data_IF_346695846246
#
_entry.id   IF_346695846246
#
_cell.length_a   1.000
_cell.length_b   1.000
_cell.length_c   1.000
_cell.angle_alpha   90.00
_cell.angle_beta   90.00
_cell.angle_gamma   90.00
#
_symmetry.space_group_name_H-M   'P 1'
#
loop_
_entity.id
_entity.type
_entity.pdbx_description
1 polymer ?
#
# COMPACT_ATOMS: atom_id res chain seq x y z
N UNK A 1 -5.72 37.53 -14.47
CA UNK A 1 -5.03 36.41 -13.49
C UNK A 1 -6.12 34.86 -13.44
N UNK A 2 -4.93 34.04 -14.82
CA UNK A 2 -5.50 32.81 -15.10
C UNK A 2 -5.25 32.06 -13.60
N UNK A 3 -6.38 31.69 -12.94
CA UNK A 3 -6.28 30.36 -11.69
C UNK A 3 -5.76 29.36 -12.61
N UNK A 4 -4.98 28.86 -12.14
CA UNK A 4 -4.34 27.55 -13.18
C UNK A 4 -4.94 26.91 -12.16
N UNK A 5 -5.89 26.21 -12.56
CA UNK A 5 -6.60 24.98 -12.26
C UNK A 5 -5.61 23.44 -11.80
N UNK A 6 -5.33 23.59 -10.35
CA UNK A 6 -4.71 22.36 -10.40
C UNK A 6 -5.15 21.09 -10.55
N UNK A 7 -4.08 20.42 -11.18
CA UNK A 7 -3.98 19.29 -12.24
C UNK A 7 -4.64 18.42 -11.07
N UNK A 8 -5.56 17.51 -11.88
CA UNK A 8 -5.79 15.96 -11.16
C UNK A 8 -4.68 15.17 -10.59
N UNK A 9 -4.59 14.57 -9.77
CA UNK A 9 -3.54 13.92 -9.25
C UNK A 9 -4.65 12.32 -8.94
N UNK A 10 -4.10 11.04 -8.97
CA UNK A 10 -4.22 9.93 -8.50
C UNK A 10 -2.99 9.60 -8.05
N UNK A 11 -3.29 9.18 -6.70
CA UNK A 11 -2.44 8.60 -5.99
C UNK A 11 -2.76 6.70 -6.13
N UNK A 12 -1.09 6.28 -6.15
CA UNK A 12 -0.76 4.57 -6.42
C UNK A 12 -0.45 4.30 -5.40
N UNK A 13 -0.70 3.93 -3.92
CA UNK A 13 -0.08 3.29 -2.83
C UNK A 13 0.38 2.20 -2.94
N UNK A 14 1.47 1.70 -3.03
CA UNK A 14 2.17 0.57 -4.02
C UNK A 14 2.36 -0.13 -2.46
N UNK A 15 2.25 0.27 -1.71
CA UNK A 15 2.58 -0.72 -0.36
C UNK A 15 3.23 0.11 0.91
N UNK A 16 3.81 -0.48 1.72
CA UNK A 16 3.97 -1.87 1.96
C UNK A 16 3.18 -2.44 2.98
N UNK A 17 2.26 -3.69 3.26
CA UNK A 17 1.28 -4.00 4.07
C UNK A 17 1.99 -4.08 5.43
N UNK A 18 0.68 -3.64 6.04
CA UNK A 18 1.33 -3.41 7.78
C UNK A 18 2.53 -2.44 7.76
N UNK A 19 2.79 -1.06 6.95
CA UNK A 19 3.69 0.02 7.04
C UNK A 19 2.87 1.74 6.96
N UNK A 20 1.64 1.63 7.70
CA UNK A 20 1.14 2.73 8.19
C UNK A 20 0.06 3.15 6.90
N UNK A 21 -0.42 2.34 5.47
CA UNK A 21 -1.10 2.65 4.77
C UNK A 21 -2.50 2.81 5.00
N UNK A 22 -3.06 2.10 5.99
CA UNK A 22 -4.25 2.82 6.83
C UNK A 22 -4.20 4.07 7.39
N UNK A 23 -3.45 4.44 7.98
CA UNK A 23 -2.83 5.96 7.99
C UNK A 23 -2.80 6.98 7.35
N UNK A 24 -2.09 6.64 6.67
CA UNK A 24 -2.09 7.61 5.19
C UNK A 24 -3.50 7.95 4.72
N UNK A 25 -4.12 6.68 3.88
CA UNK A 25 -5.90 6.88 3.59
C UNK A 25 -5.96 7.58 4.99
N UNK A 26 -6.48 7.44 5.92
CA UNK A 26 -6.86 8.39 6.94
C UNK A 26 -6.64 9.68 6.86
N UNK A 27 -5.35 9.73 6.57
CA UNK A 27 -5.24 11.19 6.50
C UNK A 27 -5.14 11.88 5.16
N UNK A 28 -5.28 11.31 4.01
CA UNK A 28 -5.82 12.04 3.27
C UNK A 28 -7.25 12.36 2.99
N UNK A 29 -7.79 11.64 3.78
CA UNK A 29 -9.56 11.88 4.27
C UNK A 29 -9.42 13.28 5.07
N UNK A 30 -8.43 13.40 5.85
CA UNK A 30 -8.52 14.88 6.10
C UNK A 30 -8.83 16.17 5.44
N UNK A 31 -8.41 16.15 4.01
CA UNK A 31 -8.57 17.14 3.16
C UNK A 31 -9.63 17.24 2.05
N UNK A 32 -10.68 18.35 1.81
CA UNK A 32 -11.31 18.65 1.28
C UNK A 32 -11.36 18.26 -0.37
N UNK A 33 -10.18 18.16 -0.87
CA UNK A 33 -9.58 18.09 -1.97
C UNK A 33 -9.32 16.31 -2.21
N UNK A 34 -9.88 15.55 -1.55
CA UNK A 34 -9.40 14.11 -1.56
C UNK A 34 -10.84 13.23 -1.22
N UNK A 35 -11.14 12.42 -2.61
CA UNK A 35 -12.33 11.39 -2.52
C UNK A 35 -11.78 10.34 -2.72
N UNK A 36 -11.07 8.75 -2.54
CA UNK A 36 -10.68 7.96 -2.22
C UNK A 36 -11.61 6.74 -3.06
N UNK A 37 -12.71 7.39 -2.97
CA UNK A 37 -14.51 6.67 -4.07
C UNK A 37 -14.60 5.57 -3.11
N UNK A 38 -14.94 4.16 -3.72
CA UNK A 38 -15.52 3.46 -2.92
C UNK A 38 -15.21 2.63 -1.62
N UNK A 39 -13.57 2.57 -1.82
CA UNK A 39 -13.04 1.57 -1.52
C UNK A 39 -11.42 2.17 -0.99
N UNK A 40 -10.90 1.90 -0.08
CA UNK A 40 -9.26 1.81 0.04
C UNK A 40 -8.58 1.14 -0.76
N UNK A 41 -8.95 -0.18 -0.47
CA UNK A 41 -7.67 -1.19 -0.92
C UNK A 41 -8.90 -1.95 -2.38
N UNK A 42 -8.79 -1.72 -4.03
CA UNK A 42 -9.63 -2.24 -4.25
C UNK A 42 -9.52 -3.35 -4.94
N UNK A 43 -7.86 -3.90 -5.03
CA UNK A 43 -7.58 -5.43 -5.25
C UNK A 43 -7.75 -5.19 -7.06
N UNK A 44 -7.90 -4.83 -7.59
CA UNK A 44 -8.05 -5.41 -9.07
C UNK A 44 -6.82 -5.63 -9.72
N UNK A 45 -5.57 -5.00 -9.99
CA UNK A 45 -4.45 -5.66 -10.57
C UNK A 45 -3.37 -6.70 -9.58
N UNK A 46 -3.33 -6.39 -8.60
CA UNK A 46 -2.56 -7.77 -8.03
C UNK A 46 -3.97 -9.19 -8.00
N UNK A 47 -5.15 -8.68 -8.49
CA UNK A 47 -5.71 -10.13 -8.70
C UNK A 47 -5.77 -10.27 -9.93
N UNK A 48 -5.21 -9.79 -10.93
CA UNK A 48 -5.11 -10.50 -12.48
C UNK A 48 -3.71 -10.40 -12.23
N UNK A 49 -2.69 -9.71 -12.14
CA UNK A 49 -1.37 -10.22 -12.50
C UNK A 49 -0.55 -10.87 -11.37
N UNK A 50 -1.26 -11.20 -9.74
CA UNK A 50 -0.28 -11.84 -9.29
C UNK A 50 -0.69 -12.92 -8.64
N UNK A 51 -0.48 -14.52 -9.24
CA UNK A 51 -1.16 -15.72 -8.85
C UNK A 51 -1.64 -15.84 -7.34
N UNK A 52 -0.54 -15.49 -6.68
CA UNK A 52 -0.66 -15.87 -5.01
C UNK A 52 -2.30 -14.81 -4.59
N UNK A 53 -2.37 -13.98 -5.32
CA UNK A 53 -2.89 -12.61 -4.46
C UNK A 53 -4.91 -13.28 -5.64
N UNK A 54 -4.36 -14.07 -6.85
CA UNK A 54 -6.01 -14.20 -7.22
C UNK A 54 -7.19 -14.51 -6.69
N UNK A 55 -7.22 -15.31 -5.30
CA UNK A 55 -8.18 -15.08 -4.10
C UNK A 55 -8.70 -13.56 -4.47
N UNK A 56 -8.39 -12.59 -4.67
CA UNK A 56 -9.02 -11.25 -4.69
C UNK A 56 -9.74 -11.22 -6.31
N UNK A 57 -9.93 -12.37 -6.96
CA UNK A 57 -10.79 -12.46 -8.17
C UNK A 57 -12.30 -11.64 -7.80
N UNK A 58 -13.01 -11.08 -8.22
CA UNK A 58 -14.47 -11.36 -7.99
C UNK A 58 -15.05 -12.25 -9.18
N UNK A 59 -16.19 -13.00 -8.91
CA UNK A 59 -16.77 -13.55 -9.64
C UNK A 59 -18.00 -12.57 -9.69
N UNK A 60 -18.45 -12.72 -11.27
CA UNK A 60 -19.30 -11.65 -12.04
C UNK A 60 -21.06 -12.10 -10.95
N UNK A 61 -20.67 -10.83 -10.58
CA UNK A 61 -22.31 -10.72 -9.03
C UNK A 61 -23.44 -11.35 -10.09
N UNK A 62 -24.26 -11.76 -9.67
CA UNK A 62 -25.59 -12.10 -10.39
C UNK A 62 -26.88 -11.09 -10.29
N UNK A 63 -27.63 -11.07 -11.13
CA UNK A 63 -28.73 -9.39 -11.19
C UNK A 63 -29.05 -8.97 -9.66
N UNK A 64 -29.51 -9.19 -8.97
CA UNK A 64 -29.94 -8.72 -7.48
C UNK A 64 -28.61 -8.48 -6.95
N UNK A 65 -28.02 -9.47 -6.70
CA UNK A 65 -26.54 -9.07 -5.92
C UNK A 65 -25.81 -7.35 -6.33
N UNK A 66 -25.90 -7.24 -7.60
CA UNK A 66 -25.22 -5.99 -8.06
C UNK A 66 -25.44 -4.59 -7.61
N UNK A 67 -27.22 -4.92 -6.94
CA UNK A 67 -28.03 -3.93 -6.39
C UNK A 67 -27.28 -3.57 -4.78
N UNK A 68 -27.42 -4.55 -4.64
CA UNK A 68 -26.87 -4.58 -3.16
C UNK A 68 -25.12 -4.56 -2.64
N UNK A 69 -24.48 -5.09 -3.71
CA UNK A 69 -22.76 -4.92 -3.07
C UNK A 69 -22.25 -4.86 -3.90
N UNK A 70 -22.29 -2.86 -3.91
CA UNK A 70 -21.62 -2.18 -4.69
C UNK A 70 -20.27 -2.23 -5.08
N UNK A 71 -19.58 -2.44 -3.85
CA UNK A 71 -17.83 -2.51 -4.53
C UNK A 71 -17.33 -4.02 -4.85
N UNK A 72 -18.28 -5.14 -4.87
CA UNK A 72 -17.98 -6.14 -6.04
C UNK A 72 -18.29 -6.00 -7.12
N UNK A 73 -19.51 -5.50 -7.58
CA UNK A 73 -19.78 -5.21 -8.63
C UNK A 73 -18.83 -4.11 -9.65
N UNK A 74 -18.23 -3.04 -8.62
CA UNK A 74 -16.98 -1.98 -9.19
C UNK A 74 -15.74 -2.89 -9.61
N UNK A 75 -15.35 -3.56 -8.53
CA UNK A 75 -14.37 -4.18 -8.78
C UNK A 75 -13.85 -5.39 -9.62
N UNK A 76 -15.52 -6.09 -10.11
CA UNK A 76 -15.75 -7.20 -11.15
C UNK A 76 -15.48 -6.34 -12.62
N UNK A 77 -16.03 -5.41 -12.62
CA UNK A 77 -15.99 -4.67 -13.84
C UNK A 77 -14.72 -3.75 -14.35
N UNK A 78 -13.18 -3.36 -13.20
CA UNK A 78 -12.33 -3.04 -13.25
C UNK A 78 -11.38 -4.16 -13.10
N UNK A 79 -11.76 -5.33 -13.09
CA UNK A 79 -10.92 -6.82 -13.05
C UNK A 79 -11.08 -7.40 -14.26
N UNK A 80 -12.20 -7.07 -15.32
CA UNK A 80 -12.60 -7.88 -16.33
C UNK A 80 -12.55 -6.74 -17.73
N UNK A 81 -12.40 -5.44 -17.26
CA UNK A 81 -12.10 -4.30 -18.43
C UNK A 81 -11.10 -3.26 -17.60
N UNK A 82 -9.69 -3.20 -18.36
CA UNK A 82 -8.96 -2.42 -17.53
C UNK A 82 -9.54 -1.01 -17.59
N UNK A 83 -10.30 -0.52 -18.69
CA UNK A 83 -10.51 0.89 -18.82
C UNK A 83 -11.33 1.77 -17.96
N UNK A 84 -12.34 0.18 -17.39
CA UNK A 84 -13.45 0.75 -16.16
C UNK A 84 -12.37 1.24 -15.28
N UNK A 85 -11.08 0.92 -14.58
CA UNK A 85 -10.55 1.42 -13.61
C UNK A 85 -10.39 2.64 -13.76
N UNK A 86 -9.99 2.99 -15.12
CA UNK A 86 -9.49 4.66 -15.26
C UNK A 86 -10.45 5.44 -15.14
N UNK A 87 -11.69 5.10 -15.83
CA UNK A 87 -12.96 6.01 -15.76
C UNK A 87 -13.53 6.05 -14.66
N UNK A 88 -13.57 5.08 -13.69
CA UNK A 88 -13.64 5.09 -12.78
C UNK A 88 -13.30 6.36 -11.36
N UNK A 89 -11.71 6.23 -11.74
CA UNK A 89 -11.48 7.32 -10.91
C UNK A 89 -11.39 8.86 -11.34
N UNK A 90 -11.47 8.86 -12.83
CA UNK A 90 -11.35 9.98 -13.61
C UNK A 90 -13.13 10.69 -13.41
N UNK A 91 -13.88 10.13 -12.91
CA UNK A 91 -15.16 10.50 -12.56
C UNK A 91 -15.79 11.16 -11.20
N UNK A 92 -14.41 10.17 -10.28
CA UNK A 92 -14.32 10.88 -9.19
C UNK A 92 -14.17 12.45 -8.40
N UNK A 93 -13.20 12.83 -10.01
CA UNK A 93 -12.78 14.40 -9.64
C UNK A 93 -13.97 15.06 -9.83
N UNK A 94 -13.59 16.44 -9.54
CA UNK A 94 -15.07 17.47 -9.65
C UNK A 94 -14.23 19.13 -9.36
N UNK A 95 -14.93 20.01 -9.45
CA UNK A 95 -14.32 21.49 -9.07
C UNK A 95 -13.74 21.17 -7.25
N UNK A 96 -13.77 20.84 -6.19
CA UNK A 96 -13.29 20.42 -5.15
C UNK A 96 -12.43 19.07 -4.91
N UNK A 97 -13.25 18.07 -5.55
CA UNK A 97 -11.90 16.73 -5.86
C UNK A 97 -11.02 16.80 -6.69
N UNK A 98 -9.51 16.88 -6.20
CA UNK A 98 -8.92 17.05 -6.76
C UNK A 98 -7.81 16.14 -7.36
N UNK A 99 -8.00 15.13 -5.98
CA UNK A 99 -6.88 14.20 -5.39
C UNK A 99 -7.76 12.76 -4.98
N UNK A 100 -7.67 11.58 -5.81
CA UNK A 100 -8.46 10.21 -5.71
C UNK A 100 -6.61 9.31 -5.52
N UNK A 101 -7.61 8.12 -4.76
CA UNK A 101 -6.44 7.07 -4.40
C UNK A 101 -6.81 5.47 -4.41
N UNK A 102 -6.39 5.01 -4.85
CA UNK A 102 -5.88 3.41 -4.94
C UNK A 102 -4.94 3.16 -4.18
N UNK A 103 -5.17 2.20 -2.39
CA UNK A 103 -4.32 2.27 -1.97
C UNK A 103 -4.19 0.87 -1.67
N UNK A 104 -3.73 0.09 -2.15
CA UNK A 104 -3.63 -1.51 -1.96
C UNK A 104 -2.12 -1.79 -2.03
N UNK A 105 -1.66 -2.71 -0.32
CA UNK A 105 -0.52 -2.38 -0.29
C UNK A 105 0.06 -4.28 -0.97
N UNK A 106 -0.86 -4.70 -1.41
CA UNK A 106 -0.11 -5.90 -2.65
C UNK A 106 0.31 -5.18 -3.78
N UNK A 107 0.15 -4.44 -4.29
CA UNK A 107 0.44 -3.66 -5.58
C UNK A 107 2.08 -3.68 -5.72
N UNK A 108 2.93 -4.01 -4.16
CA UNK A 108 4.22 -3.97 -4.36
C UNK A 108 4.80 -5.54 -5.16
N UNK A 109 3.92 -6.03 -5.52
CA UNK A 109 4.51 -7.54 -6.72
C UNK A 109 4.04 -7.22 -7.53
N UNK A 110 3.64 -6.03 -8.51
CA UNK A 110 3.14 -5.81 -9.44
C UNK A 110 4.72 -5.06 -10.36
N UNK A 111 4.85 -6.08 -11.36
CA UNK A 111 5.83 -5.71 -12.41
C UNK A 111 6.06 -4.31 -13.15
N UNK A 112 6.81 -3.93 -13.60
CA UNK A 112 7.27 -3.11 -14.73
C UNK A 112 5.62 -2.63 -15.82
N UNK A 113 5.76 -3.74 -16.03
CA UNK A 113 4.37 -3.55 -17.33
C UNK A 113 3.45 -2.92 -16.97
N UNK A 114 3.23 -3.42 -15.83
CA UNK A 114 1.72 -3.37 -15.37
C UNK A 114 1.70 -1.72 -14.94
N UNK A 115 2.76 -1.14 -13.90
CA UNK A 115 2.69 0.06 -13.47
C UNK A 115 3.21 1.03 -14.58
N UNK A 116 3.86 0.50 -16.25
CA UNK A 116 4.11 1.27 -17.01
C UNK A 116 2.56 1.84 -18.02
N UNK A 117 1.82 0.61 -17.88
CA UNK A 117 0.00 0.67 -17.62
C UNK A 117 -0.66 1.55 -17.03
N UNK A 118 -0.58 1.51 -15.81
CA UNK A 118 -1.16 2.01 -14.72
C UNK A 118 -0.81 4.30 -14.90
N UNK A 119 0.17 4.13 -15.29
CA UNK A 119 0.94 5.34 -15.15
C UNK A 119 0.88 6.11 -16.44
N UNK A 120 0.90 5.26 -17.38
CA UNK A 120 0.37 6.28 -18.59
C UNK A 120 -0.93 5.91 -19.09
N UNK A 121 -1.88 5.26 -18.63
CA UNK A 121 -3.36 5.73 -18.80
C UNK A 121 -3.83 6.52 -17.75
N UNK A 122 -3.09 7.38 -16.39
CA UNK A 122 -3.99 8.37 -16.11
C UNK A 122 -3.07 9.73 -16.84
N UNK A 123 -2.18 9.72 -17.36
CA UNK A 123 -0.95 10.20 -17.55
C UNK A 123 -1.85 10.85 -19.48
N UNK A 124 -2.33 9.60 -20.06
CA UNK A 124 -3.13 9.77 -20.83
C UNK A 124 -4.59 10.36 -20.96
N UNK A 125 -4.86 10.22 -19.75
CA UNK A 125 -6.35 11.52 -19.27
C UNK A 125 -6.35 13.38 -18.70
N UNK A 126 -4.54 13.21 -18.95
CA UNK A 126 -4.41 14.23 -18.27
C UNK A 126 -4.55 14.65 -16.73
N UNK A 127 -4.20 13.31 -16.02
CA UNK A 127 -3.92 13.20 -14.83
C UNK A 127 -2.79 12.79 -14.51
N UNK A 128 -2.33 13.85 -12.83
CA UNK A 128 -0.80 13.12 -12.61
C UNK A 128 -1.56 11.99 -11.41
N UNK A 129 -0.08 11.05 -11.86
CA UNK A 129 -0.36 9.74 -11.06
C UNK A 129 1.29 9.49 -10.72
N UNK A 130 0.94 9.62 -9.50
CA UNK A 130 1.40 9.71 -7.68
C UNK A 130 1.88 8.23 -7.02
N UNK A 131 3.18 7.51 -7.33
CA UNK A 131 3.21 6.50 -6.53
C UNK A 131 4.01 6.22 -4.91
N UNK A 132 3.41 5.72 -4.33
CA UNK A 132 3.54 6.02 -2.37
C UNK A 132 3.64 4.86 -2.32
N UNK A 133 5.29 4.81 -1.36
CA UNK A 133 5.50 3.33 -0.79
C UNK A 133 5.98 4.13 0.75
N UNK A 134 5.45 2.89 2.11
CA UNK A 134 5.61 3.34 3.16
C UNK A 134 6.47 2.13 3.76
N UNK A 135 7.59 2.27 4.18
CA UNK A 135 8.77 1.39 4.19
C UNK A 135 8.69 1.45 5.77
N UNK A 136 9.15 0.18 6.49
CA UNK A 136 9.47 -0.58 7.85
C UNK A 136 10.00 -1.49 8.31
N UNK A 137 10.34 -0.95 9.04
CA UNK A 137 11.12 -2.36 9.81
C UNK A 137 10.86 -3.88 9.08
N UNK A 138 11.56 -4.65 8.41
CA UNK A 138 11.24 -5.76 8.00
C UNK A 138 10.69 -6.91 9.16
N UNK A 139 11.56 -6.75 10.09
CA UNK A 139 11.15 -8.07 11.30
C UNK A 139 9.29 -7.15 12.23
N UNK A 140 9.75 -5.75 12.38
CA UNK A 140 8.39 -5.43 13.08
C UNK A 140 6.86 -5.03 11.95
N UNK A 141 7.54 -5.54 10.58
CA UNK A 141 6.14 -5.48 9.46
C UNK A 141 5.48 -6.98 9.53
N UNK A 142 6.56 -8.00 9.62
CA UNK A 142 6.51 -9.09 9.31
C UNK A 142 6.01 -9.39 10.78
N UNK A 143 6.41 -8.87 12.08
CA UNK A 143 5.67 -9.50 13.55
C UNK A 143 4.39 -8.83 13.36
N UNK A 144 3.82 -7.77 12.47
CA UNK A 144 2.59 -7.10 12.74
C UNK A 144 1.55 -8.10 11.65
N UNK A 145 1.97 -8.53 10.58
CA UNK A 145 1.51 -9.17 9.63
C UNK A 145 1.27 -10.50 10.36
N UNK A 146 1.52 -11.35 10.65
CA UNK A 146 1.61 -12.62 11.86
C UNK A 146 0.62 -12.58 12.58
N UNK A 147 1.02 -11.58 13.60
CA UNK A 147 -0.50 -11.19 14.26
C UNK A 147 -1.93 -10.54 14.20
N UNK A 148 -2.03 -10.05 12.72
CA UNK A 148 -2.81 -9.31 12.22
C UNK A 148 -4.01 -10.97 11.66
N UNK A 149 -2.88 -11.85 10.88
CA UNK A 149 -3.47 -13.13 10.70
C UNK A 149 -4.12 -13.84 11.65
N UNK A 150 -3.53 -14.16 12.51
CA UNK A 150 -3.69 -14.68 13.65
C UNK A 150 -4.92 -14.28 14.39
N UNK A 151 -5.29 -13.31 14.74
CA UNK A 151 -6.00 -12.07 15.21
C UNK A 151 -7.14 -12.34 14.47
N UNK A 152 -7.08 -12.60 13.12
CA UNK A 152 -8.35 -12.83 12.15
C UNK A 152 -8.42 -14.01 11.50
N UNK A 153 -7.70 -15.20 12.06
CA UNK A 153 -7.98 -16.87 11.47
C UNK A 153 -7.63 -16.68 10.02
N UNK A 154 -6.65 -15.94 9.39
CA UNK A 154 -6.51 -16.17 8.13
C UNK A 154 -4.92 -16.69 7.76
N UNK A 155 -5.37 -17.65 6.99
CA UNK A 155 -4.25 -18.88 7.30
C UNK A 155 -3.31 -18.64 5.65
N UNK A 156 -4.24 -18.45 4.63
CA UNK A 156 -4.27 -18.52 3.40
C UNK A 156 -2.54 -17.97 2.75
N UNK A 157 -2.42 -17.12 3.49
CA UNK A 157 -1.09 -16.43 3.61
C UNK A 157 0.24 -17.25 3.72
N UNK A 158 0.24 -18.58 3.80
CA UNK A 158 1.97 -18.79 4.74
C UNK A 158 1.47 -19.29 5.85
N UNK A 159 0.85 -19.36 6.56
CA UNK A 159 0.44 -19.80 7.80
C UNK A 159 -0.53 -21.01 7.96
N UNK A 160 0.32 -21.94 8.76
CA UNK A 160 -0.78 -23.42 8.59
C UNK A 160 -1.99 -23.38 9.22
N UNK A 161 -2.77 -24.11 8.80
CA UNK A 161 -4.80 -23.90 8.94
C UNK A 161 -4.80 -23.73 10.50
N UNK A 162 -5.30 -23.54 11.22
CA UNK A 162 -5.50 -23.69 12.83
C UNK A 162 -3.99 -22.99 13.91
N UNK A 163 -2.89 -22.85 13.54
CA UNK A 163 -2.11 -22.22 14.04
C UNK A 163 -1.98 -21.58 15.09
N UNK A 164 -1.97 -21.19 15.76
CA UNK A 164 -2.39 -20.46 17.01
C UNK A 164 -1.02 -19.99 17.40
N UNK A 165 0.39 -20.42 17.45
CA UNK A 165 1.10 -20.55 18.29
C UNK A 165 1.52 -19.72 17.49
N UNK A 166 2.39 -17.58 17.95
CA UNK A 166 3.16 -17.01 17.33
C UNK A 166 4.04 -17.06 17.07
N UNK A 167 5.40 -17.60 17.48
CA UNK A 167 6.51 -17.88 16.60
C UNK A 167 6.39 -19.00 15.86
N UNK A 168 5.81 -20.09 15.56
CA UNK A 168 5.40 -21.38 14.72
C UNK A 168 4.78 -20.47 13.56
N UNK A 169 3.80 -19.10 13.98
CA UNK A 169 3.46 -19.03 12.86
C UNK A 169 4.31 -17.74 11.89
N UNK A 170 5.06 -17.37 13.05
CA UNK A 170 6.27 -16.63 12.00
C UNK A 170 7.48 -16.75 11.46
N UNK A 171 7.55 -18.30 11.85
CA UNK A 171 8.69 -19.05 11.55
C UNK A 171 8.12 -19.61 9.38
N UNK A 172 6.62 -19.99 9.54
CA UNK A 172 6.37 -20.16 8.51
C UNK A 172 6.43 -19.23 7.61
N UNK A 173 5.52 -17.64 8.16
CA UNK A 173 5.48 -16.81 7.65
C UNK A 173 6.42 -16.33 6.47
N UNK A 174 7.67 -15.61 7.41
CA UNK A 174 8.55 -15.44 7.42
C UNK A 174 8.87 -15.43 5.18
N UNK A 175 9.04 -16.74 5.56
CA UNK A 175 9.68 -17.27 4.62
C UNK A 175 8.60 -17.68 3.17
N UNK A 176 7.67 -17.56 3.74
CA UNK A 176 6.08 -17.53 2.46
C UNK A 176 6.56 -16.80 1.17
N UNK A 177 6.09 -16.71 0.35
CA UNK A 177 5.72 -15.83 -0.84
C UNK A 177 5.25 -14.62 -0.72
N UNK A 178 4.30 -14.72 0.12
CA UNK A 178 3.00 -13.28 0.66
C UNK A 178 4.17 -12.67 1.29
N UNK A 179 5.07 -13.32 1.89
CA UNK A 179 5.58 -12.36 3.04
C UNK A 179 6.89 -11.48 2.35
N UNK A 180 6.75 -12.82 1.38
CA UNK A 180 8.51 -12.44 0.33
C UNK A 180 8.34 -10.91 -0.31
N UNK A 181 7.09 -11.26 -1.12
CA UNK A 181 6.55 -10.22 -2.34
C UNK A 181 6.16 -8.44 -1.39
N UNK A 182 5.48 -8.98 -0.37
CA UNK A 182 5.73 -7.71 0.83
C UNK A 182 6.67 -7.08 1.23
N UNK A 183 7.77 -7.65 1.48
CA UNK A 183 9.16 -7.47 2.09
C UNK A 183 10.27 -7.42 0.89
N UNK A 184 9.80 -7.10 -0.08
CA UNK A 184 11.16 -6.91 -1.43
C UNK A 184 11.16 -5.36 -1.47
N UNK A 185 11.24 -4.30 -0.49
CA UNK A 185 11.26 -3.19 -0.85
C UNK A 185 12.31 -2.58 -2.46
N UNK A 186 13.15 -3.63 -2.17
CA UNK A 186 14.37 -3.31 -3.06
C UNK A 186 13.89 -3.17 -4.40
N UNK A 187 12.87 -4.56 -4.50
CA UNK A 187 12.97 -5.06 -6.20
C UNK A 187 11.40 -4.13 -6.19
N UNK A 188 10.29 -3.42 -5.72
CA UNK A 188 9.34 -2.44 -5.79
C UNK A 188 9.89 -1.65 -6.21
N UNK A 189 11.38 -1.19 -5.21
CA UNK A 189 11.20 0.70 -5.44
C UNK A 189 12.10 1.31 -6.73
N UNK A 190 12.79 -0.08 -7.33
CA UNK A 190 14.05 -0.43 -8.83
C UNK A 190 12.53 -0.61 -9.87
N UNK A 191 11.59 -1.69 -9.54
CA UNK A 191 10.80 -1.15 -10.55
C UNK A 191 9.77 -0.22 -10.80
N UNK A 192 9.29 0.52 -9.57
CA UNK A 192 8.73 1.83 -9.50
C UNK A 192 9.76 3.17 -10.57
N UNK A 193 11.07 3.16 -9.49
CA UNK A 193 12.16 4.09 -10.34
C UNK A 193 12.25 4.02 -11.84
N UNK A 194 11.65 2.41 -12.73
CA UNK A 194 11.85 2.52 -13.45
C UNK A 194 10.97 2.53 -14.51
N UNK A 195 9.72 3.42 -14.22
CA UNK A 195 8.62 3.53 -14.77
C UNK A 195 8.29 5.09 -14.29
N UNK A 196 8.15 5.49 -13.18
CA UNK A 196 7.63 6.92 -12.77
C UNK A 196 9.23 7.74 -12.87
N UNK A 197 8.71 8.99 -12.97
CA UNK A 197 9.28 10.11 -12.75
C UNK A 197 9.72 10.25 -11.39
N UNK A 198 10.78 11.03 -11.24
CA UNK A 198 11.59 11.04 -9.98
C UNK A 198 10.61 11.95 -8.83
N UNK A 199 9.98 13.18 -9.27
CA UNK A 199 9.43 13.67 -8.74
C UNK A 199 7.39 13.08 -8.35
N UNK A 200 7.06 12.27 -9.03
CA UNK A 200 5.82 11.16 -9.04
C UNK A 200 6.36 10.05 -7.93
N UNK A 201 7.28 9.93 -7.41
CA UNK A 201 7.43 9.28 -6.75
C UNK A 201 7.80 9.60 -4.91
N UNK A 202 7.27 9.06 -4.26
CA UNK A 202 7.44 9.93 -2.55
C UNK A 202 7.51 7.97 -1.75
N UNK A 203 8.48 7.75 -1.20
CA UNK A 203 8.71 7.27 -0.09
C UNK A 203 8.74 7.48 1.27
N UNK A 204 8.31 6.74 2.29
CA UNK A 204 8.09 7.27 3.59
C UNK A 204 9.06 6.33 4.71
N UNK A 205 9.44 6.40 5.78
CA UNK A 205 9.93 5.46 6.53
C UNK A 205 8.51 5.41 8.06
N UNK A 206 8.25 4.55 8.10
CA UNK A 206 6.71 4.42 8.58
C UNK A 206 7.21 4.67 10.58
N UNK A 207 8.49 4.54 10.70
CA UNK A 207 9.16 5.25 11.98
C UNK A 207 9.53 6.77 12.49
N UNK A 208 9.74 6.86 10.91
CA UNK A 208 9.32 8.83 11.09
C UNK A 208 8.83 9.38 10.45
N UNK A 209 7.66 8.93 9.83
CA UNK A 209 6.12 9.59 9.15
C UNK A 209 5.19 10.77 10.01
N UNK A 210 5.18 10.21 10.98
CA UNK A 210 4.46 11.20 12.08
C UNK A 210 4.96 12.35 12.80
N UNK A 211 6.92 12.50 12.26
CA UNK A 211 7.63 13.86 12.57
C UNK A 211 6.91 14.54 11.27
N UNK A 212 6.64 15.80 11.72
CA UNK A 212 6.20 17.21 11.25
C UNK A 212 6.60 17.79 9.92
N UNK A 213 8.01 17.11 9.61
CA UNK A 213 8.55 17.38 8.31
C UNK A 213 8.21 16.79 7.51
N UNK A 214 8.23 14.89 7.67
CA UNK A 214 7.32 14.16 7.16
C UNK A 214 5.95 14.18 6.84
N UNK A 215 5.42 14.95 7.84
CA UNK A 215 4.10 15.50 7.13
C UNK A 215 4.05 16.02 5.66
N UNK A 216 4.63 17.73 6.40
CA UNK A 216 4.85 18.51 5.50
C UNK A 216 5.57 17.77 3.97
N UNK A 217 6.49 16.63 3.95
CA UNK A 217 6.46 15.80 3.01
C UNK A 217 5.36 15.55 2.00
N UNK A 218 5.28 14.66 2.90
CA UNK A 218 4.01 13.62 2.14
C UNK A 218 2.85 14.73 1.63
N UNK A 219 2.05 15.86 2.18
CA UNK A 219 1.24 16.85 2.67
C UNK A 219 1.90 17.19 1.12
N UNK A 220 2.90 17.87 0.72
CA UNK A 220 3.51 18.83 -0.42
C UNK A 220 3.09 17.85 -1.31
N UNK A 221 4.21 16.74 -1.08
CA UNK A 221 3.70 15.53 -2.31
C UNK A 221 2.23 15.78 -3.18
N UNK A 222 1.39 15.30 -2.45
CA UNK A 222 0.30 15.01 -2.59
C UNK A 222 -0.56 16.09 -2.98
N UNK A 223 -0.19 17.33 -2.80
CA UNK A 223 -0.88 18.65 -3.03
C UNK A 223 -1.85 19.08 -1.32
N UNK A 224 -1.94 18.69 -0.87
CA UNK A 224 -2.91 18.86 0.36
C UNK A 224 -1.92 19.78 1.50
N UNK A 225 -2.95 20.51 2.51
CA UNK A 225 -2.50 21.09 3.65
C UNK A 225 -2.50 20.16 4.73
N UNK A 226 -0.92 20.32 5.80
CA UNK A 226 -0.57 19.62 6.71
C UNK A 226 -1.24 19.46 7.84
N UNK A 227 -1.72 18.62 8.47
CA UNK A 227 -2.55 18.23 8.99
C UNK A 227 -1.91 17.52 10.57
N UNK A 228 -0.92 18.24 11.03
CA UNK A 228 -0.41 17.57 12.45
C UNK A 228 -0.65 17.13 13.54
N UNK A 229 -2.22 17.60 13.89
CA UNK A 229 -2.97 17.07 14.96
C UNK A 229 -3.66 15.80 14.82
N UNK A 230 -3.39 15.16 13.21
CA UNK A 230 -3.81 13.96 13.22
C UNK A 230 -2.33 13.01 13.11
N UNK A 231 -1.09 13.26 13.27
CA UNK A 231 -0.01 13.05 13.10
C UNK A 231 0.18 11.81 14.78
N UNK A 232 -0.62 11.82 15.59
CA UNK A 232 -0.52 10.98 17.01
C UNK A 232 -2.23 10.38 16.59
N UNK A 233 -2.54 10.61 16.00
CA UNK A 233 -4.11 9.19 15.86
C UNK A 233 -3.05 7.91 15.33
N UNK A 234 -3.78 7.27 16.52
CA UNK A 234 -3.02 5.63 16.28
C UNK A 234 -4.35 4.99 14.92
N UNK A 235 -3.76 4.02 14.13
CA UNK A 235 -4.59 3.60 13.31
C UNK A 235 -4.12 2.12 13.63
N UNK A 236 -5.34 1.17 14.00
CA UNK A 236 -5.31 -0.21 13.99
C UNK A 236 -4.19 -0.70 14.85
N UNK A 237 -4.07 -0.11 16.31
CA UNK A 237 -3.07 -0.49 17.30
C UNK A 237 -3.43 -1.93 17.65
N UNK A 238 -2.69 -2.91 17.23
CA UNK A 238 -2.50 -4.26 17.70
C UNK A 238 -2.28 -4.47 19.20
N UNK A 239 -3.03 -5.27 19.60
CA UNK A 239 -3.61 -5.47 21.42
C UNK A 239 -2.65 -6.17 22.14
N UNK A 240 -1.57 -7.14 21.54
CA UNK A 240 -0.58 -7.45 22.86
C UNK A 240 0.72 -7.05 22.23
N UNK A 241 1.44 -7.04 23.26
CA UNK A 241 3.44 -6.91 22.52
C UNK A 241 3.36 -8.39 22.82
N UNK A 242 3.76 -8.92 22.03
CA UNK A 242 4.55 -10.58 22.08
C UNK A 242 6.03 -10.38 22.21
N UNK A 243 6.57 -10.91 23.51
CA UNK A 243 7.48 -11.37 23.40
C UNK A 243 7.81 -12.38 22.65
N UNK A 244 9.07 -11.66 21.54
CA UNK A 244 9.66 -12.19 20.35
C UNK A 244 10.93 -12.72 20.87
N UNK A 245 11.53 -13.83 20.70
CA UNK A 245 12.68 -14.68 21.05
C UNK A 245 13.96 -14.10 19.90
N UNK A 246 14.98 -13.21 20.25
CA UNK A 246 15.97 -12.53 19.50
C UNK A 246 16.45 -13.63 18.84
N UNK A 247 16.61 -14.72 18.95
CA UNK A 247 16.85 -16.06 17.90
C UNK A 247 15.56 -16.15 16.57
N UNK A 248 14.98 -15.83 16.59
CA UNK A 248 13.68 -15.38 14.91
C UNK A 248 13.94 -14.24 14.51
N UNK A 249 14.11 -13.20 15.21
CA UNK A 249 14.29 -11.82 14.76
C UNK A 249 15.69 -11.91 13.49
N UNK A 250 16.68 -12.77 14.52
CA UNK A 250 17.97 -12.49 13.40
C UNK A 250 17.94 -13.45 12.12
N UNK A 251 17.14 -14.78 12.42
CA UNK A 251 16.50 -15.86 11.41
C UNK A 251 16.12 -14.68 10.23
N UNK A 252 15.28 -13.48 10.31
CA UNK A 252 14.57 -12.67 9.53
C UNK A 252 15.06 -11.72 9.39
N UNK A 253 15.83 -11.11 9.56
CA UNK A 253 16.89 -10.16 9.36
C UNK A 253 18.12 -10.77 8.26
N UNK A 254 18.38 -12.04 8.50
CA UNK A 254 19.17 -12.59 7.91
C UNK A 254 18.37 -13.15 6.49
N UNK A 255 17.22 -13.75 6.51
CA UNK A 255 16.78 -14.26 5.42
C UNK A 255 16.44 -12.74 4.17
N UNK A 256 16.25 -11.70 4.68
CA UNK A 256 15.78 -10.02 4.35
C UNK A 256 17.13 -9.22 4.66
N UNK A 257 18.21 -9.87 4.36
CA UNK A 257 19.65 -9.10 4.05
C UNK A 257 19.59 -7.99 3.50
N UNK A 258 19.42 -8.36 2.14
CA UNK A 258 19.34 -7.53 0.70
C UNK A 258 18.47 -6.41 1.00
N UNK A 259 17.72 -6.45 2.01
CA UNK A 259 16.71 -5.36 1.90
C UNK A 259 17.23 -4.40 2.81
N UNK A 260 17.79 -4.74 4.49
CA UNK A 260 18.48 -4.12 5.08
C UNK A 260 19.29 -3.41 4.45
N UNK A 261 20.19 -3.71 3.83
CA UNK A 261 21.15 -3.42 3.08
C UNK A 261 20.98 -2.29 1.76
N UNK A 262 20.05 -2.73 1.01
CA UNK A 262 19.62 -1.67 0.40
C UNK A 262 19.04 -0.37 1.25
N UNK A 263 18.20 -0.70 1.78
CA UNK A 263 17.33 0.40 2.23
C UNK A 263 18.48 1.16 3.57
N UNK A 264 19.13 0.50 4.04
CA UNK A 264 20.15 1.63 4.75
C UNK A 264 21.19 2.05 3.94
N UNK A 265 22.02 2.09 2.49
CA UNK A 265 22.25 2.97 1.72
C UNK A 265 21.19 3.75 0.92
N UNK A 266 20.12 3.36 0.93
CA UNK A 266 18.85 4.74 0.24
C UNK A 266 18.54 5.51 1.21
N UNK A 267 17.90 4.96 2.42
CA UNK A 267 17.53 6.11 3.26
C UNK A 267 18.59 5.77 4.82
N UNK A 268 19.41 6.62 4.61
CA UNK A 268 20.21 7.04 5.88
C UNK A 268 19.66 6.63 7.51
N UNK A 269 18.60 6.80 7.38
CA UNK A 269 17.75 7.01 8.94
C UNK A 269 17.62 5.46 9.80
N UNK A 270 17.37 4.80 8.20
CA UNK A 270 16.84 3.22 9.12
C UNK A 270 17.85 2.56 9.78
N UNK A 271 19.66 2.93 9.36
CA UNK A 271 20.58 2.31 10.24
C UNK A 271 20.37 2.16 11.46
N UNK A 272 19.54 3.27 12.02
CA UNK A 272 19.52 4.11 13.55
C UNK A 272 17.93 3.52 13.69
N UNK A 273 17.49 2.99 12.90
CA UNK A 273 15.83 3.00 13.47
C UNK A 273 15.19 1.15 12.82
N UNK A 274 15.85 1.18 12.21
CA UNK A 274 15.82 -0.92 12.26
C UNK A 274 17.09 -1.39 13.22
N UNK A 275 16.42 -1.62 13.89
CA UNK A 275 17.45 -2.81 14.83
C UNK A 275 17.11 -4.43 14.77
#
# INVERSE_FOLDING_TARGET
METTKSKNTFVLGLGFQKCGTSWLYRYLQQSEKFDGGELKEYHIWDAIDIPIMSYNTVKRPGLIRNMLDKSNYLRYHMQTDNESYFDYFESIFSDTVTITADITPSYSGLQKSRLSSIYSGFKQRDIDCKAVMLLRDPVDRIKSAVRYNLDRKNYDEGIENGETDFLQALEQYYKSEHCTIRTRYDKTIESVRGVFDREDIYIGIYEEMFDSDKIDNVSNFVGIKAKYDFASVKVNKTKSPTTVNHEIEEKVKNFYSEVYEYCNEEFPSTRNLWR
#
